data_IF_831337823173
#
_entry.id   IF_831337823173
#
_cell.length_a   1.000
_cell.length_b   1.000
_cell.length_c   1.000
_cell.angle_alpha   90.00
_cell.angle_beta   90.00
_cell.angle_gamma   90.00
#
_symmetry.space_group_name_H-M   'P 1'
#
loop_
_entity.id
_entity.type
_entity.pdbx_description
1 polymer ?
#
# COMPACT_ATOMS: atom_id res chain seq x y z
N UNK A 1 -21.99 -14.73 12.75
CA UNK A 1 -22.36 -14.86 11.39
C UNK A 1 -20.73 -14.71 10.25
N UNK A 2 -20.24 -13.66 10.68
CA UNK A 2 -18.56 -13.48 9.84
C UNK A 2 -17.80 -14.07 10.38
N UNK A 3 -17.69 -14.47 11.36
CA UNK A 3 -16.48 -15.61 12.19
C UNK A 3 -17.11 -17.17 11.38
N UNK A 4 -18.07 -17.32 11.21
CA UNK A 4 -18.31 -18.69 10.86
C UNK A 4 -18.13 -18.79 9.26
N UNK A 5 -18.16 -17.72 8.61
CA UNK A 5 -17.94 -17.51 7.44
C UNK A 5 -16.25 -17.63 7.24
N UNK A 6 -15.02 -18.15 8.30
CA UNK A 6 -14.42 -18.20 7.81
C UNK A 6 -13.15 -19.75 9.20
N UNK A 7 -14.44 -19.92 9.64
CA UNK A 7 -14.43 -21.35 10.30
C UNK A 7 -13.54 -20.70 11.32
N UNK A 8 -13.64 -19.59 11.71
CA UNK A 8 -13.15 -19.23 13.05
C UNK A 8 -13.85 -19.67 14.61
N UNK A 9 -12.96 -20.51 15.26
CA UNK A 9 -13.43 -20.69 16.75
C UNK A 9 -14.41 -19.89 17.47
N UNK A 10 -16.24 -19.33 17.93
CA UNK A 10 -16.41 -18.34 18.24
C UNK A 10 -16.40 -18.45 20.05
N UNK A 11 -14.99 -18.33 20.82
CA UNK A 11 -14.66 -17.71 21.65
C UNK A 11 -15.22 -16.78 22.54
N UNK A 12 -15.59 -16.79 24.00
CA UNK A 12 -16.04 -15.28 24.85
C UNK A 12 -15.19 -13.49 24.43
N UNK A 13 -13.60 -14.38 24.18
CA UNK A 13 -12.61 -13.73 24.03
C UNK A 13 -12.91 -12.87 22.53
N UNK A 14 -12.58 -13.67 21.80
CA UNK A 14 -13.10 -13.18 20.28
C UNK A 14 -13.71 -12.41 20.14
N UNK A 15 -15.16 -13.00 20.70
CA UNK A 15 -16.56 -12.15 20.60
C UNK A 15 -16.45 -10.55 21.03
N UNK A 16 -15.94 -10.77 22.14
CA UNK A 16 -15.88 -9.60 23.27
C UNK A 16 -14.63 -8.27 22.30
N UNK A 17 -13.74 -8.90 22.08
CA UNK A 17 -12.66 -8.03 21.27
C UNK A 17 -12.93 -7.52 19.72
N UNK A 18 -13.96 -8.45 19.38
CA UNK A 18 -14.52 -7.81 17.66
C UNK A 18 -15.59 -6.75 18.05
N UNK A 19 -16.71 -6.78 19.56
CA UNK A 19 -17.12 -5.67 19.55
C UNK A 19 -16.49 -4.91 19.82
N UNK A 20 -15.54 -4.67 20.91
CA UNK A 20 -14.62 -3.39 21.03
C UNK A 20 -13.98 -3.04 19.66
N UNK A 21 -13.27 -3.82 18.82
CA UNK A 21 -13.03 -3.42 17.30
C UNK A 21 -14.18 -2.96 16.56
N UNK A 22 -15.03 -3.18 16.31
CA UNK A 22 -16.39 -2.38 16.17
C UNK A 22 -17.18 -1.88 16.43
N UNK A 23 -16.78 -1.12 18.08
CA UNK A 23 -17.22 -0.22 18.71
C UNK A 23 -16.30 1.35 18.30
N UNK A 24 -15.35 1.24 17.92
CA UNK A 24 -14.06 1.78 17.89
C UNK A 24 -14.49 2.32 16.85
N UNK A 25 -13.87 1.49 15.40
CA UNK A 25 -14.01 1.22 14.34
C UNK A 25 -15.60 2.41 13.75
N UNK A 26 -16.52 2.21 14.25
CA UNK A 26 -17.41 3.10 13.89
C UNK A 26 -17.40 4.03 14.29
N UNK A 27 -16.45 4.90 14.65
CA UNK A 27 -16.05 6.11 15.86
C UNK A 27 -15.59 6.82 14.80
N UNK A 28 -14.70 6.50 14.04
CA UNK A 28 -13.43 7.00 13.07
C UNK A 28 -14.31 7.12 11.47
N UNK A 29 -14.75 8.47 11.46
CA UNK A 29 -15.30 8.82 10.31
C UNK A 29 -14.68 9.55 9.02
N UNK A 30 -13.57 10.21 9.61
CA UNK A 30 -12.34 10.59 8.72
C UNK A 30 -10.93 10.65 9.55
N UNK A 31 -9.82 10.93 8.66
CA UNK A 31 -8.96 10.84 9.22
C UNK A 31 -8.15 12.44 8.95
N UNK A 32 -7.75 13.19 10.10
CA UNK A 32 -7.19 14.83 9.38
C UNK A 32 -5.91 14.44 9.27
N UNK A 33 -5.43 15.46 8.99
CA UNK A 33 -3.88 15.56 8.18
C UNK A 33 -2.92 15.44 9.36
N UNK A 34 -2.83 15.76 10.86
CA UNK A 34 -2.72 15.78 11.62
C UNK A 34 -2.44 13.86 11.90
N UNK A 35 -3.10 13.29 12.09
CA UNK A 35 -3.53 12.13 12.16
C UNK A 35 -2.79 11.21 11.15
N UNK A 36 -3.06 11.72 9.51
CA UNK A 36 -2.36 11.14 8.67
C UNK A 36 -1.24 11.13 8.59
N UNK A 37 -0.04 12.43 9.00
CA UNK A 37 1.10 12.51 9.22
C UNK A 37 2.00 11.52 10.18
N UNK A 38 0.84 11.70 11.52
CA UNK A 38 1.21 10.83 12.44
C UNK A 38 1.61 9.23 12.45
N UNK A 39 0.39 8.93 11.54
CA UNK A 39 0.72 7.11 10.93
C UNK A 39 1.75 7.10 9.75
N UNK A 40 2.10 8.18 9.27
CA UNK A 40 3.14 8.19 7.87
C UNK A 40 4.31 8.17 8.98
N UNK A 41 4.55 9.09 9.60
CA UNK A 41 5.59 9.39 10.50
C UNK A 41 6.30 8.09 11.08
N UNK A 42 5.47 7.54 12.43
CA UNK A 42 5.40 5.99 12.81
C UNK A 42 5.37 5.44 12.04
N UNK A 43 5.20 5.03 10.79
CA UNK A 43 4.53 3.90 9.78
C UNK A 43 4.08 2.52 10.46
N UNK A 44 2.93 3.32 10.93
CA UNK A 44 1.54 2.56 11.47
C UNK A 44 0.46 2.21 10.45
N UNK A 45 0.47 0.67 10.31
CA UNK A 45 -0.72 0.24 9.27
C UNK A 45 -2.08 0.78 9.78
N UNK A 46 -2.71 0.94 9.23
CA UNK A 46 -4.54 1.56 9.03
C UNK A 46 -5.22 0.80 9.82
N UNK A 47 -4.85 0.50 10.68
CA UNK A 47 -5.98 -0.86 11.67
C UNK A 47 -6.59 0.31 12.89
N UNK A 48 -7.72 -0.28 13.04
CA UNK A 48 -8.51 0.18 13.83
C UNK A 48 -8.05 0.67 15.21
N UNK A 49 -7.15 0.24 15.54
CA UNK A 49 -6.69 0.43 16.81
C UNK A 49 -5.51 1.33 16.69
N UNK A 50 -4.66 1.61 15.71
CA UNK A 50 -3.91 2.68 15.58
C UNK A 50 -4.34 3.48 14.95
N UNK A 51 -5.45 3.49 14.08
CA UNK A 51 -6.06 4.79 13.61
C UNK A 51 -6.94 5.37 14.96
N UNK A 52 -7.56 4.29 15.71
CA UNK A 52 -8.15 4.55 16.88
C UNK A 52 -7.17 5.81 18.23
N UNK A 53 -6.28 4.84 17.97
CA UNK A 53 -5.18 5.96 19.18
C UNK A 53 -4.39 6.85 18.14
N UNK A 54 -4.70 6.60 17.18
CA UNK A 54 -3.72 8.23 16.77
C UNK A 54 -4.71 9.42 16.48
N UNK A 55 -6.01 9.21 16.61
CA UNK A 55 -7.24 10.26 16.68
C UNK A 55 -6.71 11.01 17.96
N UNK A 56 -6.81 10.08 19.05
CA UNK A 56 -6.00 11.02 20.13
C UNK A 56 -4.73 11.41 20.54
N UNK A 57 -3.75 10.92 19.80
CA UNK A 57 -2.54 11.03 19.95
C UNK A 57 -1.90 12.08 18.80
N UNK A 58 -2.70 12.43 17.83
CA UNK A 58 -2.02 13.20 16.75
C UNK A 58 -1.57 14.79 17.00
N UNK A 59 -2.42 15.57 18.26
CA UNK A 59 -2.75 16.35 18.70
C UNK A 59 -1.07 16.85 19.32
N UNK A 60 -0.29 16.32 18.89
CA UNK A 60 1.17 17.10 19.86
C UNK A 60 2.36 16.86 18.29
N UNK A 61 1.74 16.47 17.48
CA UNK A 61 2.95 16.21 16.56
C UNK A 61 3.65 17.92 16.20
N UNK A 62 4.47 18.19 16.71
CA UNK A 62 5.18 19.65 16.48
C UNK A 62 5.65 19.73 14.87
N UNK A 63 5.96 20.77 14.65
CA UNK A 63 6.42 21.28 13.65
C UNK A 63 7.86 20.92 14.08
N UNK A 64 9.12 20.04 13.55
CA UNK A 64 10.26 20.28 13.00
C UNK A 64 11.01 21.36 13.07
N UNK A 65 10.96 22.28 11.61
CA UNK A 65 11.41 22.83 10.96
C UNK A 65 9.96 24.16 10.51
N UNK A 66 10.36 25.18 9.67
CA UNK A 66 9.77 25.99 9.17
C UNK A 66 10.55 25.97 7.92
N UNK A 67 10.18 25.51 6.65
CA UNK A 67 10.99 25.48 5.37
C UNK A 67 10.26 26.84 4.74
N UNK A 68 11.06 28.06 3.64
CA UNK A 68 10.78 28.99 3.57
C UNK A 68 10.10 28.61 2.42
N UNK A 69 9.75 29.44 1.61
CA UNK A 69 9.27 29.63 -0.14
C UNK A 69 10.37 29.41 -0.76
N UNK A 70 11.89 30.16 -0.85
CA UNK A 70 12.79 29.87 -1.37
C UNK A 70 13.26 28.71 -1.57
N UNK A 71 13.49 27.66 -0.48
CA UNK A 71 13.96 26.29 0.13
C UNK A 71 12.84 25.91 -0.73
N UNK A 72 11.51 25.73 -0.23
CA UNK A 72 10.36 25.05 -0.96
C UNK A 72 10.15 24.69 -2.57
N UNK A 73 10.74 26.00 -3.29
CA UNK A 73 10.62 26.29 -4.57
C UNK A 73 11.88 25.67 -5.32
N UNK A 74 12.92 25.59 -4.27
CA UNK A 74 14.30 24.92 -5.13
C UNK A 74 14.56 23.63 -5.00
N UNK A 75 13.41 22.93 -4.49
CA UNK A 75 13.39 21.43 -4.16
C UNK A 75 12.11 21.22 -5.24
N UNK A 76 11.63 22.04 -5.69
CA UNK A 76 10.02 21.42 -6.28
C UNK A 76 10.08 20.79 -7.73
N UNK A 77 11.24 20.69 -8.51
CA UNK A 77 11.26 20.02 -9.68
C UNK A 77 11.45 18.46 -8.96
N UNK A 78 11.95 18.17 -7.89
CA UNK A 78 11.89 16.92 -6.89
C UNK A 78 10.67 16.30 -6.37
N UNK A 79 10.29 17.38 -5.91
CA UNK A 79 9.15 16.82 -5.20
C UNK A 79 7.98 16.66 -5.94
N UNK A 80 7.91 17.55 -7.68
CA UNK A 80 7.21 17.33 -8.34
C UNK A 80 7.03 15.94 -9.17
N UNK A 81 8.21 15.56 -9.30
CA UNK A 81 9.19 13.92 -10.12
C UNK A 81 8.35 13.05 -8.82
N UNK A 82 8.90 13.16 -7.87
CA UNK A 82 8.17 12.17 -6.26
C UNK A 82 6.35 12.16 -6.92
N UNK A 83 5.75 13.10 -7.09
CA UNK A 83 4.12 12.92 -6.84
C UNK A 83 3.91 12.56 -7.91
N UNK A 84 4.73 12.90 -9.14
CA UNK A 84 4.24 12.10 -10.17
C UNK A 84 4.65 9.97 -10.54
N UNK A 85 5.46 9.72 -9.79
CA UNK A 85 5.67 8.73 -9.09
C UNK A 85 4.71 7.87 -8.31
N UNK A 86 4.29 8.92 -7.58
CA UNK A 86 3.25 8.91 -6.70
C UNK A 86 2.11 8.38 -7.03
N UNK A 87 1.41 9.06 -8.66
CA UNK A 87 0.71 8.80 -9.27
C UNK A 87 -0.08 9.80 -8.58
N UNK A 88 0.06 11.16 -7.99
CA UNK A 88 -0.90 12.07 -7.40
C UNK A 88 -0.44 13.25 -7.88
N UNK A 89 -1.85 13.87 -8.38
CA UNK A 89 -1.24 14.98 -8.96
C UNK A 89 -0.58 16.26 -8.76
N UNK A 90 0.16 17.06 -9.48
CA UNK A 90 0.61 18.36 -9.09
C UNK A 90 0.16 19.36 -8.71
N UNK A 91 -0.98 19.91 -7.86
CA UNK A 91 -1.81 20.79 -7.75
C UNK A 91 -1.45 21.63 -6.42
N UNK A 92 -2.03 22.94 -6.44
CA UNK A 92 -1.25 23.81 -5.04
C UNK A 92 -1.73 23.01 -3.24
N UNK A 93 -2.71 22.49 -3.46
CA UNK A 93 -3.01 21.22 -2.39
C UNK A 93 -2.29 20.45 -1.99
N UNK A 94 -2.52 19.24 -2.93
CA UNK A 94 -0.79 18.78 -2.63
C UNK A 94 0.45 18.86 -2.63
N UNK A 95 1.07 20.06 -3.13
CA UNK A 95 2.15 20.92 -2.73
C UNK A 95 2.07 21.19 -1.48
N UNK A 96 0.98 21.55 -0.50
CA UNK A 96 0.54 22.06 0.79
C UNK A 96 0.93 21.08 1.55
N UNK A 97 0.07 19.78 1.31
CA UNK A 97 0.39 18.93 2.13
C UNK A 97 1.91 18.22 1.69
N UNK A 98 2.46 17.63 0.70
CA UNK A 98 3.73 17.89 0.74
C UNK A 98 4.68 18.67 1.50
N UNK A 99 4.46 19.67 1.23
CA UNK A 99 5.27 20.65 2.67
C UNK A 99 5.11 20.60 4.01
N UNK A 100 3.79 20.33 4.39
CA UNK A 100 3.27 20.30 5.88
C UNK A 100 4.11 18.71 6.04
N UNK A 101 4.32 17.59 5.25
CA UNK A 101 4.82 16.55 5.73
C UNK A 101 6.33 16.90 5.62
N UNK A 102 7.10 17.82 5.00
CA UNK A 102 8.72 17.92 5.26
C UNK A 102 8.84 18.53 6.56
N UNK A 103 8.25 19.59 6.93
CA UNK A 103 8.08 20.51 7.81
C UNK A 103 7.81 19.75 9.16
N UNK A 104 7.29 18.40 9.07
CA UNK A 104 7.06 17.51 10.14
C UNK A 104 7.97 16.69 10.13
N UNK A 105 8.96 16.55 9.30
CA UNK A 105 10.33 15.91 9.76
C UNK A 105 10.13 14.51 8.87
N UNK A 106 8.68 14.16 7.82
CA UNK A 106 8.26 12.98 7.24
C UNK A 106 9.41 13.17 5.66
N UNK A 107 10.30 11.92 5.39
CA UNK A 107 10.59 11.90 4.38
C UNK A 107 9.77 11.90 3.59
N UNK A 108 10.05 12.77 1.85
CA UNK A 108 8.80 12.17 0.83
C UNK A 108 9.29 11.44 -0.04
N UNK A 109 8.67 10.85 0.01
CA UNK A 109 8.78 9.49 -0.75
C UNK A 109 7.48 8.96 -1.54
N UNK A 110 7.41 8.71 -3.12
CA UNK A 110 6.46 8.28 -3.91
C UNK A 110 5.40 7.46 -2.63
N UNK A 111 6.19 6.68 -2.05
CA UNK A 111 5.12 5.33 -0.60
C UNK A 111 4.80 6.34 0.70
N UNK A 112 5.08 6.87 1.04
CA UNK A 112 4.59 8.25 2.08
C UNK A 112 4.27 9.16 1.82
N UNK A 113 4.01 9.80 0.39
CA UNK A 113 3.46 10.84 -0.21
C UNK A 113 1.68 10.01 -0.45
N UNK A 114 1.62 8.62 -0.87
CA UNK A 114 0.74 7.76 -1.61
C UNK A 114 -0.08 7.60 -0.01
N UNK A 115 0.61 7.00 0.57
CA UNK A 115 -0.10 6.50 1.98
C UNK A 115 -1.26 7.73 3.10
N UNK A 116 -0.27 9.14 2.91
CA UNK A 116 -1.00 10.19 3.73
C UNK A 116 -2.23 10.42 2.80
N UNK A 117 -2.12 10.46 1.42
CA UNK A 117 -2.99 10.73 0.76
C UNK A 117 -4.36 9.50 0.95
N UNK A 118 -4.18 8.44 0.87
CA UNK A 118 -4.86 7.12 0.84
C UNK A 118 -5.75 7.38 2.51
N UNK A 119 -5.08 7.95 3.58
CA UNK A 119 -5.18 8.14 4.69
C UNK A 119 -6.00 9.13 4.84
N UNK A 120 -5.82 10.24 4.34
CA UNK A 120 -6.56 11.41 4.40
C UNK A 120 -7.75 11.51 3.13
N UNK A 121 -7.86 10.37 2.57
CA UNK A 121 -9.46 10.20 1.79
C UNK A 121 -9.78 8.80 2.01
N UNK A 122 -9.79 8.92 3.41
CA UNK A 122 -10.71 7.62 4.70
C UNK A 122 -11.84 8.27 4.41
N UNK A 123 -12.78 7.22 4.78
CA UNK A 123 -13.88 8.01 4.52
C UNK A 123 -14.52 6.85 5.93
N UNK A 124 -15.16 7.18 6.50
CA UNK A 124 -16.04 5.95 7.91
C UNK A 124 -16.65 4.75 7.30
N UNK A 125 -16.24 3.79 7.86
CA UNK A 125 -17.05 2.19 7.81
C UNK A 125 -18.09 1.93 8.55
N UNK A 126 -18.89 1.31 7.64
CA UNK A 126 -20.06 0.50 8.45
C UNK A 126 -19.76 -0.54 8.74
N UNK A 127 -20.87 -0.80 10.07
CA UNK A 127 -20.46 -1.87 10.77
C UNK A 127 -20.55 -3.22 10.35
N UNK A 128 -20.83 -3.75 9.50
CA UNK A 128 -20.72 -4.84 8.14
C UNK A 128 -19.04 -5.44 8.16
N UNK A 129 -18.75 -3.98 7.15
CA UNK A 129 -17.22 -4.01 6.86
C UNK A 129 -16.31 -3.73 7.78
N UNK A 130 -16.41 -3.10 9.15
CA UNK A 130 -15.42 -3.24 10.08
C UNK A 130 -15.57 -5.01 10.87
N UNK A 131 -16.77 -5.53 11.08
CA UNK A 131 -16.96 -6.77 11.53
C UNK A 131 -16.32 -7.76 10.54
N UNK A 132 -16.79 -7.68 9.22
CA UNK A 132 -15.47 -8.70 8.38
C UNK A 132 -14.38 -8.43 8.41
N UNK A 133 -13.92 -7.30 8.68
CA UNK A 133 -12.65 -6.82 8.40
C UNK A 133 -12.06 -7.70 10.02
N UNK A 134 -12.59 -7.27 11.40
CA UNK A 134 -12.14 -7.91 12.24
C UNK A 134 -11.54 -9.13 12.26
N UNK A 135 -13.30 -9.69 11.40
CA UNK A 135 -13.13 -11.26 11.13
C UNK A 135 -12.23 -11.95 10.02
N UNK A 136 -11.58 -11.65 9.56
CA UNK A 136 -10.46 -11.61 8.18
C UNK A 136 -9.00 -11.61 9.21
N UNK A 137 -9.09 -10.13 9.88
CA UNK A 137 -8.10 -10.59 11.06
C UNK A 137 -7.60 -11.31 11.83
N UNK A 138 -8.28 -11.66 12.39
CA UNK A 138 -8.65 -13.61 13.05
C UNK A 138 -8.62 -14.60 12.55
N UNK A 139 -8.54 -14.61 11.25
CA UNK A 139 -8.60 -15.69 10.08
C UNK A 139 -7.13 -15.76 9.87
N UNK A 140 -6.29 -14.74 10.08
CA UNK A 140 -5.15 -14.03 9.80
C UNK A 140 -3.94 -14.10 11.10
N UNK A 141 -4.98 -14.60 12.05
CA UNK A 141 -3.83 -14.77 13.36
C UNK A 141 -3.42 -14.04 14.20
N UNK A 142 -4.22 -12.45 13.98
CA UNK A 142 -4.43 -11.25 14.44
C UNK A 142 -5.25 -11.05 15.56
N UNK A 143 -5.18 -9.68 16.29
CA UNK A 143 -6.70 -9.06 17.17
C UNK A 143 -7.54 -8.72 16.45
N UNK A 144 -8.63 -8.79 16.73
CA UNK A 144 -9.68 -7.98 15.92
C UNK A 144 -9.61 -6.71 15.87
N UNK A 145 -8.63 -5.88 16.56
CA UNK A 145 -8.65 -4.20 16.91
C UNK A 145 -7.38 -4.26 16.12
N UNK A 146 -6.53 -5.54 15.31
CA UNK A 146 -5.65 -5.15 13.93
C UNK A 146 -6.30 -5.51 12.72
N UNK A 147 -7.89 -5.30 12.99
CA UNK A 147 -8.86 -5.16 11.77
C UNK A 147 -7.93 -4.03 10.90
N UNK A 148 -7.62 -4.17 9.57
CA UNK A 148 -7.31 -2.98 8.07
C UNK A 148 -8.81 -2.46 7.83
N UNK A 149 -8.90 -1.20 8.21
CA UNK A 149 -10.17 0.03 7.69
C UNK A 149 -9.71 0.73 6.79
N UNK A 150 -8.56 0.36 5.81
CA UNK A 150 -8.27 0.40 4.38
C UNK A 150 -7.88 -0.66 3.41
N UNK A 151 -8.33 -0.84 2.34
CA UNK A 151 -8.44 -1.56 1.47
C UNK A 151 -7.13 -1.75 1.18
N UNK A 152 -6.33 -3.16 0.31
CA UNK A 152 -4.92 -3.19 0.00
C UNK A 152 -3.81 -3.45 0.86
N UNK A 153 -3.82 -3.13 2.68
CA UNK A 153 -3.52 -2.95 3.68
C UNK A 153 -3.52 -4.85 4.38
N UNK A 154 -4.37 -5.42 4.14
CA UNK A 154 -4.30 -6.69 4.70
C UNK A 154 -3.81 -7.61 4.03
N UNK A 155 -2.98 -9.23 4.66
CA UNK A 155 -2.52 -10.07 4.17
C UNK A 155 -3.04 -10.85 2.77
N UNK A 156 -4.27 -10.89 2.86
CA UNK A 156 -4.70 -11.20 1.77
C UNK A 156 -4.98 -10.50 0.54
N UNK A 157 -4.78 -8.96 0.51
CA UNK A 157 -4.89 -7.78 -0.45
C UNK A 157 -3.86 -7.82 -0.72
N UNK A 158 -2.39 -7.71 -0.39
CA UNK A 158 -1.54 -8.39 -0.71
C UNK A 158 -0.28 -9.09 -1.04
N UNK A 159 -1.47 -10.51 -0.93
CA UNK A 159 -1.40 -11.97 -1.35
C UNK A 159 -1.79 -11.65 -2.83
N UNK A 160 -3.21 -11.09 -2.81
CA UNK A 160 -3.66 -11.51 -4.02
C UNK A 160 -3.15 -9.98 -5.06
N UNK A 161 -2.82 -9.21 -4.30
CA UNK A 161 -1.83 -8.08 -5.53
C UNK A 161 -0.92 -9.02 -6.14
N UNK A 162 -0.05 -9.25 -5.30
CA UNK A 162 1.29 -9.69 -5.74
C UNK A 162 0.90 -10.66 -7.06
N UNK A 163 -0.29 -11.74 -6.86
CA UNK A 163 -1.23 -12.77 -8.14
C UNK A 163 -1.17 -11.94 -9.15
N UNK A 164 -2.05 -10.73 -8.77
CA UNK A 164 -2.37 -9.76 -10.48
C UNK A 164 -1.42 -9.07 -10.92
N UNK A 165 -0.08 -8.70 -10.13
CA UNK A 165 0.95 -8.02 -10.86
C UNK A 165 1.61 -9.16 -11.69
N UNK A 166 2.01 -10.81 -11.36
CA UNK A 166 2.57 -11.68 -11.98
C UNK A 166 1.75 -12.09 -12.90
N UNK A 167 0.30 -12.25 -13.11
CA UNK A 167 -0.75 -12.74 -14.14
C UNK A 167 -0.67 -11.99 -15.20
N UNK A 168 -0.62 -10.23 -15.01
CA UNK A 168 -0.52 -9.66 -15.88
C UNK A 168 0.59 -8.71 -16.86
N UNK A 169 1.34 -9.16 -15.86
CA UNK A 169 3.32 -9.41 -16.18
C UNK A 169 3.03 -9.91 -17.53
N UNK A 170 4.01 -9.53 -18.70
CA UNK A 170 4.82 -9.80 -19.93
C UNK A 170 6.09 -9.93 -20.18
N UNK A 171 6.40 -10.90 -20.86
CA UNK A 171 8.00 -11.03 -21.04
C UNK A 171 8.63 -10.43 -21.12
N UNK A 172 8.31 -9.03 -21.80
CA UNK A 172 8.74 -7.68 -22.44
C UNK A 172 9.06 -7.14 -21.30
N UNK A 173 8.34 -7.20 -19.92
CA UNK A 173 8.43 -6.50 -18.93
C UNK A 173 10.11 -6.83 -18.26
N UNK A 174 9.84 -8.24 -18.30
CA UNK A 174 10.98 -8.54 -17.35
C UNK A 174 12.50 -8.31 -18.30
N UNK A 175 12.45 -8.04 -19.46
CA UNK A 175 13.46 -8.10 -20.41
C UNK A 175 13.87 -6.77 -20.33
N UNK A 176 13.06 -5.83 -19.80
CA UNK A 176 13.26 -4.39 -19.68
C UNK A 176 13.83 -4.08 -18.69
N UNK A 177 13.24 -4.88 -17.44
CA UNK A 177 13.95 -4.34 -16.30
C UNK A 177 15.42 -5.13 -16.24
N UNK A 178 15.81 -6.10 -17.16
CA UNK A 178 17.05 -6.80 -17.22
C UNK A 178 17.83 -5.75 -17.79
N UNK A 179 17.28 -5.43 -19.50
CA UNK A 179 18.27 -4.42 -20.06
C UNK A 179 18.69 -3.22 -19.12
N UNK A 180 17.75 -2.24 -18.38
CA UNK A 180 17.79 -1.45 -17.16
C UNK A 180 18.59 -1.82 -16.16
N UNK A 181 19.17 -3.08 -16.25
CA UNK A 181 19.91 -3.76 -15.05
C UNK A 181 19.11 -3.25 -13.81
N UNK A 182 17.70 -3.33 -13.70
CA UNK A 182 16.89 -3.22 -12.62
C UNK A 182 16.65 -4.77 -11.82
N UNK A 183 16.25 -4.82 -10.69
CA UNK A 183 16.09 -6.19 -9.96
C UNK A 183 14.93 -6.29 -10.73
N UNK A 184 14.85 -7.96 -10.95
CA UNK A 184 12.95 -8.25 -10.79
C UNK A 184 12.51 -8.78 -9.94
N UNK A 185 11.93 -7.43 -9.20
CA UNK A 185 10.30 -7.75 -8.09
C UNK A 185 9.70 -7.21 -8.38
N UNK A 186 8.12 -8.04 -7.62
CA UNK A 186 7.12 -7.45 -7.65
C UNK A 186 6.98 -5.95 -8.11
N UNK A 187 7.52 -5.12 -7.29
CA UNK A 187 7.59 -3.57 -7.23
C UNK A 187 8.13 -2.87 -8.50
N UNK A 188 8.92 -3.15 -9.27
CA UNK A 188 8.98 -2.81 -10.46
C UNK A 188 8.74 -3.64 -11.21
N UNK A 189 8.26 -4.56 -11.26
CA UNK A 189 7.28 -4.94 -11.95
C UNK A 189 6.02 -4.45 -12.64
N UNK A 190 5.09 -3.71 -11.35
CA UNK A 190 4.61 -2.70 -10.96
C UNK A 190 4.53 -1.47 -11.72
N UNK A 191 5.59 -1.41 -11.47
CA UNK A 191 6.28 0.36 -11.87
C UNK A 191 6.35 0.17 -13.67
N UNK A 192 6.61 -0.85 -14.09
CA UNK A 192 7.14 -1.38 -15.30
C UNK A 192 5.30 -1.51 -16.14
N UNK A 193 4.77 -1.83 -15.53
CA UNK A 193 3.02 -2.08 -15.96
C UNK A 193 2.27 -0.78 -16.26
N UNK A 194 2.43 -0.25 -15.02
CA UNK A 194 1.96 1.23 -15.06
C UNK A 194 2.30 2.16 -16.14
N UNK A 195 3.75 2.41 -15.87
CA UNK A 195 4.54 3.23 -16.99
C UNK A 195 3.90 2.36 -18.55
N UNK A 196 3.71 0.99 -18.56
CA UNK A 196 3.30 0.57 -20.13
C UNK A 196 1.42 1.19 -20.19
N UNK A 197 0.74 1.57 -19.56
CA UNK A 197 -0.69 2.00 -19.77
C UNK A 197 -0.37 3.53 -20.31
N UNK A 198 0.64 4.12 -19.87
CA UNK A 198 0.38 5.94 -20.22
C UNK A 198 1.12 6.04 -21.87
N UNK A 199 1.55 4.70 -22.11
CA UNK A 199 2.75 4.47 -23.21
C UNK A 199 1.93 3.61 -24.41
N UNK A 200 1.02 3.67 -24.79
CA UNK A 200 0.50 2.31 -26.09
C UNK A 200 1.40 2.92 -27.04
N UNK A 201 2.48 2.06 -26.97
CA UNK A 201 3.45 1.96 -28.30
C UNK A 201 4.83 2.15 -28.00
N UNK A 202 4.92 0.97 -27.40
CA UNK A 202 7.02 1.08 -27.60
C UNK A 202 7.18 0.55 -28.48
N UNK A 203 7.73 0.53 -29.66
CA UNK A 203 7.85 0.01 -30.96
C UNK A 203 9.03 -1.14 -30.03
N UNK A 204 9.54 -2.32 -30.01
CA UNK A 204 10.57 -3.16 -29.62
C UNK A 204 11.20 -2.99 -30.67
N UNK A 205 12.44 -2.42 -30.47
CA UNK A 205 13.33 -2.35 -31.68
C UNK A 205 14.05 -4.04 -31.49
N UNK A 206 13.93 -4.52 -32.57
CA UNK A 206 14.36 -5.95 -32.48
C UNK A 206 15.86 -5.73 -32.41
N UNK A 207 16.97 -6.34 -31.45
CA UNK A 207 18.30 -6.54 -31.40
C UNK A 207 18.29 -7.81 -31.58
N UNK A 208 19.72 -8.01 -32.39
CA UNK A 208 19.54 -9.52 -32.88
C UNK A 208 19.56 -10.44 -31.77
N UNK A 209 19.64 -10.28 -30.76
CA UNK A 209 19.83 -11.53 -29.03
C UNK A 209 18.58 -11.01 -28.55
N UNK A 210 17.87 -10.66 -29.09
CA UNK A 210 16.19 -10.63 -28.43
C UNK A 210 15.58 -11.47 -28.03
N UNK A 211 15.49 -12.83 -28.91
CA UNK A 211 14.49 -14.20 -29.05
C UNK A 211 14.69 -14.77 -28.29
N UNK A 212 16.15 -15.12 -27.58
CA UNK A 212 16.64 -16.14 -26.74
C UNK A 212 16.39 -15.49 -25.04
N UNK A 213 16.09 -13.87 -24.95
CA UNK A 213 16.03 -13.43 -23.50
C UNK A 213 14.52 -13.60 -23.60
N UNK A 214 13.69 -13.24 -24.71
CA UNK A 214 12.24 -13.00 -24.41
C UNK A 214 11.56 -14.83 -24.04
N UNK A 215 12.02 -15.45 -24.74
CA UNK A 215 12.20 -17.01 -24.44
C UNK A 215 12.00 -17.47 -23.16
N UNK A 216 13.18 -17.10 -22.85
CA UNK A 216 13.46 -17.31 -20.93
C UNK A 216 13.02 -16.27 -20.40
N UNK A 217 12.36 -15.53 -20.68
CA UNK A 217 11.55 -14.71 -19.48
C UNK A 217 10.28 -15.45 -19.40
N UNK A 218 9.73 -15.41 -21.12
CA UNK A 218 8.67 -16.25 -21.07
C UNK A 218 8.01 -17.49 -19.80
N UNK A 219 9.30 -18.58 -19.44
CA UNK A 219 9.54 -19.26 -18.91
C UNK A 219 9.43 -19.29 -17.60
N UNK A 220 10.42 -18.14 -16.88
CA UNK A 220 10.06 -17.95 -15.68
C UNK A 220 8.93 -17.25 -15.30
N UNK A 221 8.41 -16.75 -15.81
CA UNK A 221 7.30 -15.85 -15.78
C UNK A 221 6.19 -17.11 -15.76
N UNK A 222 5.39 -18.03 -16.71
CA UNK A 222 5.37 -18.57 -16.19
C UNK A 222 5.45 -19.74 -15.10
N UNK A 223 6.66 -20.11 -14.60
CA UNK A 223 7.19 -20.59 -13.66
C UNK A 223 6.48 -20.03 -12.02
N UNK A 224 7.11 -18.49 -12.17
CA UNK A 224 6.25 -17.82 -11.08
C UNK A 224 4.33 -17.94 -11.03
N UNK A 225 4.25 -17.14 -11.88
CA UNK A 225 2.27 -17.65 -12.39
C UNK A 225 1.78 -19.37 -11.52
N UNK A 226 2.69 -19.96 -11.63
CA UNK A 226 2.21 -21.54 -10.87
C UNK A 226 2.48 -21.28 -9.83
N UNK A 227 3.39 -20.65 -9.08
CA UNK A 227 3.82 -20.68 -7.68
C UNK A 227 3.59 -19.55 -6.95
N UNK A 228 3.04 -18.17 -7.58
CA UNK A 228 2.36 -16.90 -6.86
C UNK A 228 1.01 -16.91 -6.92
N UNK A 229 0.25 -17.70 -6.40
CA UNK A 229 -0.97 -17.71 -6.70
C UNK A 229 -1.73 -16.95 -5.35
N UNK A 230 -2.55 -16.63 -5.00
CA UNK A 230 -3.49 -15.55 -3.50
C UNK A 230 -3.11 -16.20 -2.45
N UNK A 231 -3.10 -17.65 -2.27
CA UNK A 231 -3.20 -18.85 -1.14
C UNK A 231 -1.66 -19.50 -1.24
N UNK A 232 -0.87 -18.99 -1.81
CA UNK A 232 0.20 -19.72 -1.58
C UNK A 232 1.05 -18.28 -1.38
N UNK A 233 0.85 -17.03 -1.92
CA UNK A 233 1.52 -15.51 -0.90
C UNK A 233 0.72 -15.61 0.40
N UNK A 234 -0.37 -15.87 0.43
CA UNK A 234 -1.33 -15.51 1.77
C UNK A 234 -0.12 -16.58 3.00
N UNK A 235 -0.05 -17.62 2.48
CA UNK A 235 0.77 -18.60 2.85
C UNK A 235 2.22 -18.40 3.62
N UNK A 236 3.07 -17.49 2.81
CA UNK A 236 4.49 -17.23 2.84
C UNK A 236 4.02 -15.68 3.83
N UNK A 237 3.07 -15.10 3.52
CA UNK A 237 3.05 -13.58 4.29
C UNK A 237 2.62 -14.04 5.71
N UNK A 238 1.76 -14.58 6.24
CA UNK A 238 1.30 -15.56 7.16
C UNK A 238 2.86 -16.03 8.34
N UNK A 239 3.51 -16.77 7.37
CA UNK A 239 4.57 -17.31 7.94
C UNK A 239 5.99 -16.05 8.21
N UNK A 240 5.76 -14.76 8.09
CA UNK A 240 6.29 -13.87 8.17
C UNK A 240 7.72 -13.61 6.58
N UNK A 241 7.21 -14.41 5.74
CA UNK A 241 8.29 -14.36 4.72
C UNK A 241 7.73 -12.88 3.76
N UNK A 242 8.39 -12.29 3.33
CA UNK A 242 8.26 -11.10 2.27
C UNK A 242 7.94 -11.57 1.01
N UNK A 243 6.96 -11.75 -0.23
CA UNK A 243 6.75 -11.45 -0.95
C UNK A 243 7.51 -10.63 -2.35
#
# INVERSE_FOLDING_TARGET
KQMQSYDIPVTDENLKESVTAVENGVQINEIDDNTAAYMVKNNLDPTVENIYKALYSSSGIAKEDTISDEEFDSMSPQIKDIMKNAEIDVNDENLTDVRMLMEKGISITADNIRYFETLKNFSGKDTEYIADSAAEAVAEGKRPMDAMLIDGFSLADQAKEAENIIQSAIPEDIVDLINKNVPVTLKNLKDVQNSRTDDSKIFIQQTDNAPINIVSAQRKLEEARLAMSAEANLSLLKKGISI
#
